data_IF_398103384674
#
_entry.id   IF_398103384674
#
_cell.length_a   1.000
_cell.length_b   1.000
_cell.length_c   1.000
_cell.angle_alpha   90.00
_cell.angle_beta   90.00
_cell.angle_gamma   90.00
#
_symmetry.space_group_name_H-M   'P 1'
#
loop_
_entity.id
_entity.type
_entity.pdbx_description
1 polymer ?
#
# COMPACT_ATOMS: atom_id res chain seq x y z
N UNK A 1 -29.27 26.75 -7.15
CA UNK A 1 -28.65 25.35 -6.88
C UNK A 1 -28.63 24.23 -6.87
N UNK A 2 -27.72 23.69 -8.13
CA UNK A 2 -28.54 22.31 -8.60
C UNK A 2 -28.17 21.14 -7.06
N UNK A 3 -28.75 20.31 -6.36
CA UNK A 3 -27.82 19.31 -5.56
C UNK A 3 -27.28 18.43 -6.99
N UNK A 4 -26.00 17.88 -6.72
CA UNK A 4 -25.71 16.60 -7.03
C UNK A 4 -26.21 15.85 -6.95
N UNK A 5 -26.90 15.27 -8.10
CA UNK A 5 -27.78 13.54 -7.79
C UNK A 5 -26.31 12.84 -7.65
N UNK A 6 -26.11 12.29 -6.56
CA UNK A 6 -25.16 11.53 -6.59
C UNK A 6 -25.48 9.95 -6.90
N UNK A 7 -25.39 9.16 -8.00
CA UNK A 7 -26.24 7.75 -8.30
C UNK A 7 -25.26 6.75 -7.17
N UNK A 8 -26.31 6.02 -7.40
CA UNK A 8 -26.24 4.51 -6.61
C UNK A 8 -24.42 3.97 -6.88
N UNK A 9 -23.70 4.10 -8.00
CA UNK A 9 -22.38 3.85 -8.21
C UNK A 9 -21.71 4.54 -7.57
N UNK A 10 -21.54 5.74 -7.69
CA UNK A 10 -21.50 6.98 -7.14
C UNK A 10 -20.78 6.57 -5.59
N UNK A 11 -21.88 6.46 -4.14
CA UNK A 11 -22.29 6.48 -3.50
C UNK A 11 -21.83 4.95 -2.77
N UNK A 12 -21.97 3.93 -3.62
CA UNK A 12 -20.86 2.55 -3.18
C UNK A 12 -19.38 2.72 -3.60
N UNK A 13 -18.87 3.60 -4.80
CA UNK A 13 -17.33 3.95 -4.66
C UNK A 13 -17.07 5.05 -3.40
N UNK A 14 -17.89 5.89 -2.94
CA UNK A 14 -17.38 6.52 -1.90
C UNK A 14 -17.56 5.80 -0.47
N UNK A 15 -18.27 4.65 -0.36
CA UNK A 15 -18.19 3.93 0.72
C UNK A 15 -17.06 3.18 0.99
N UNK A 16 -16.86 2.94 -0.85
CA UNK A 16 -15.43 1.69 -0.48
C UNK A 16 -14.63 2.70 0.05
N UNK A 17 -14.16 3.91 -0.38
CA UNK A 17 -12.88 4.82 -0.08
C UNK A 17 -12.96 5.01 1.28
N UNK A 18 -13.67 5.58 2.10
CA UNK A 18 -13.74 5.77 3.39
C UNK A 18 -13.88 4.28 4.32
N UNK A 19 -14.08 3.55 3.91
CA UNK A 19 -14.02 2.60 4.69
C UNK A 19 -12.11 1.94 4.49
N UNK A 20 -11.64 1.83 3.11
CA UNK A 20 -10.28 1.43 3.02
C UNK A 20 -9.46 2.33 4.15
N UNK A 21 -9.90 4.04 3.31
CA UNK A 21 -9.13 4.55 4.23
C UNK A 21 -8.82 4.60 5.94
N UNK A 22 -10.60 4.12 6.58
CA UNK A 22 -10.12 3.75 7.94
C UNK A 22 -9.24 2.94 8.26
N UNK A 23 -9.42 1.90 7.42
CA UNK A 23 -8.21 0.89 7.89
C UNK A 23 -7.03 1.07 7.46
N UNK A 24 -6.89 1.81 6.70
CA UNK A 24 -5.46 2.12 6.51
C UNK A 24 -5.07 3.15 7.82
N UNK A 25 -5.68 3.89 8.20
CA UNK A 25 -5.82 5.04 8.96
C UNK A 25 -5.19 4.25 10.55
N UNK A 26 -6.18 3.45 10.87
CA UNK A 26 -6.07 3.13 12.31
C UNK A 26 -4.99 1.85 12.20
N UNK A 27 -4.52 1.09 11.35
CA UNK A 27 -3.88 0.10 10.94
C UNK A 27 -4.74 -1.13 11.09
N UNK A 28 -4.89 -2.00 12.37
CA UNK A 28 -5.48 -3.19 12.54
C UNK A 28 -7.06 -2.80 13.27
N UNK A 29 -8.01 -3.11 12.56
CA UNK A 29 -9.47 -2.70 13.15
C UNK A 29 -10.41 -3.90 12.89
N UNK A 30 -11.86 -4.08 13.67
CA UNK A 30 -13.05 -4.88 13.11
C UNK A 30 -13.87 -4.56 12.63
N UNK A 31 -14.79 -5.04 12.26
CA UNK A 31 -16.03 -4.15 11.29
C UNK A 31 -16.68 -3.83 12.07
N UNK A 32 -17.30 -3.93 13.24
CA UNK A 32 -17.77 -3.21 14.19
C UNK A 32 -17.39 -1.79 14.78
N UNK A 33 -15.80 -1.93 14.61
CA UNK A 33 -15.46 -0.36 15.04
C UNK A 33 -15.45 0.27 12.97
N UNK A 34 -15.47 -0.25 12.42
CA UNK A 34 -15.89 0.53 11.36
C UNK A 34 -17.09 1.01 11.00
N UNK A 35 -17.97 0.10 11.22
CA UNK A 35 -19.29 0.76 11.46
C UNK A 35 -19.48 1.76 12.41
N UNK A 36 -19.11 1.92 13.79
CA UNK A 36 -19.30 2.41 14.77
C UNK A 36 -18.81 3.96 14.81
N UNK A 37 -17.75 3.91 13.88
CA UNK A 37 -16.87 5.37 13.65
C UNK A 37 -17.19 5.76 11.90
N UNK A 38 -17.35 5.34 10.96
CA UNK A 38 -17.92 5.78 10.05
C UNK A 38 -19.37 5.76 9.61
N UNK A 39 -20.54 5.32 10.78
CA UNK A 39 -22.08 4.75 10.15
C UNK A 39 -22.43 4.59 9.19
N UNK A 40 -21.96 3.91 8.57
CA UNK A 40 -21.72 2.99 7.44
C UNK A 40 -23.06 1.74 7.83
N UNK A 41 -23.98 1.65 7.61
CA UNK A 41 -24.85 0.35 8.14
C UNK A 41 -23.83 -1.05 7.85
N UNK A 42 -24.01 -2.10 8.83
CA UNK A 42 -23.14 -3.64 9.24
C UNK A 42 -22.80 -3.99 8.05
N UNK A 43 -24.29 -4.26 7.14
CA UNK A 43 -24.26 -5.25 5.53
C UNK A 43 -23.90 -4.43 4.55
N UNK A 44 -23.18 -3.28 4.59
CA UNK A 44 -22.48 -2.50 3.48
C UNK A 44 -21.20 -2.56 3.90
N UNK A 45 -20.65 -2.99 5.67
CA UNK A 45 -19.50 -2.56 5.78
C UNK A 45 -18.97 -4.31 5.43
N UNK A 46 -19.76 -4.69 5.54
CA UNK A 46 -19.27 -6.41 5.16
C UNK A 46 -19.46 -6.54 3.78
N UNK A 47 -20.15 -6.43 3.12
CA UNK A 47 -20.26 -6.39 1.42
C UNK A 47 -18.82 -5.57 0.83
N UNK A 48 -17.87 -4.45 1.78
CA UNK A 48 -17.31 -3.53 1.14
C UNK A 48 -15.80 -4.30 1.52
N UNK A 49 -16.11 -5.34 2.99
CA UNK A 49 -15.06 -5.64 3.12
C UNK A 49 -14.47 -6.79 2.49
N UNK A 50 -15.49 -7.56 2.30
CA UNK A 50 -15.25 -8.95 1.48
C UNK A 50 -14.80 -8.79 -0.04
N UNK A 51 -15.23 -7.55 -0.57
CA UNK A 51 -14.52 -6.67 -1.99
C UNK A 51 -13.15 -6.25 -1.98
N UNK A 52 -13.01 -6.13 -0.59
CA UNK A 52 -11.61 -5.39 -0.19
C UNK A 52 -10.39 -6.58 -0.29
N UNK A 53 -11.39 -7.70 0.44
CA UNK A 53 -10.42 -9.03 1.22
C UNK A 53 -9.92 -9.68 -0.12
N UNK A 54 -11.21 -10.03 -1.78
CA UNK A 54 -10.84 -10.43 -3.12
C UNK A 54 -10.27 -9.87 -3.26
N UNK A 55 -10.27 -8.65 -3.70
CA UNK A 55 -9.01 -7.79 -4.30
C UNK A 55 -7.51 -7.69 -3.76
N UNK A 56 -7.83 -8.22 -2.38
CA UNK A 56 -6.17 -8.59 -2.20
C UNK A 56 -5.49 -6.65 -1.74
N UNK A 57 -6.59 -6.00 -0.66
CA UNK A 57 -6.36 -4.99 -0.50
C UNK A 57 -6.25 -5.24 0.87
N UNK A 58 -7.19 -5.77 1.54
CA UNK A 58 -6.88 -5.63 2.58
C UNK A 58 -6.84 -7.75 3.10
N UNK A 59 -6.10 -7.87 4.35
CA UNK A 59 -6.26 -8.77 5.02
C UNK A 59 -6.73 -9.14 5.98
N UNK A 60 -6.91 -10.54 6.86
CA UNK A 60 -7.02 -10.37 8.23
C UNK A 60 -5.77 -10.61 8.85
N UNK A 61 -6.19 -9.58 9.73
CA UNK A 61 -4.60 -9.35 11.14
C UNK A 61 -4.71 -10.07 12.13
N UNK A 62 -5.59 -11.56 12.27
CA UNK A 62 -5.48 -11.58 13.76
C UNK A 62 -6.79 -11.40 14.21
N UNK A 63 -7.09 -11.66 15.98
CA UNK A 63 -7.90 -11.37 16.43
C UNK A 63 -7.72 -10.19 17.71
N UNK A 64 -8.56 -9.65 18.00
CA UNK A 64 -8.40 -8.94 19.16
C UNK A 64 -8.43 -9.41 20.49
N UNK A 65 -8.49 -7.89 21.26
CA UNK A 65 -8.76 -8.37 22.07
C UNK A 65 -9.43 -9.27 23.13
N UNK A 66 -9.86 -9.94 23.58
CA UNK A 66 -10.54 -10.59 24.42
C UNK A 66 -11.47 -9.64 25.06
N UNK A 67 -12.72 -9.47 24.71
CA UNK A 67 -14.04 -8.53 25.26
C UNK A 67 -15.31 -9.84 25.95
N UNK A 68 -16.47 -8.84 26.21
CA UNK A 68 -17.71 -10.35 26.65
C UNK A 68 -18.13 -10.39 25.08
N UNK A 69 -17.88 -11.83 24.36
CA UNK A 69 -18.44 -12.37 23.66
C UNK A 69 -16.69 -13.16 22.83
N UNK A 70 -17.67 -13.27 21.53
CA UNK A 70 -16.17 -13.72 20.96
C UNK A 70 -15.73 -12.91 20.41
N UNK A 71 -13.77 -13.16 19.95
CA UNK A 71 -12.77 -12.13 19.46
C UNK A 71 -12.83 -11.48 18.30
N UNK A 72 -13.03 -10.31 18.22
CA UNK A 72 -13.63 -9.70 16.71
C UNK A 72 -12.71 -10.38 15.73
N UNK A 73 -12.34 -10.76 14.64
CA UNK A 73 -11.15 -10.46 13.34
C UNK A 73 -10.67 -8.98 13.27
N UNK A 74 -9.83 -8.69 13.12
CA UNK A 74 -8.97 -7.82 12.41
C UNK A 74 -8.57 -7.82 11.47
N UNK A 75 -8.81 -6.82 10.89
CA UNK A 75 -8.67 -6.47 9.39
C UNK A 75 -7.37 -5.42 8.91
N UNK A 76 -6.77 -5.53 8.55
CA UNK A 76 -5.37 -4.72 8.11
C UNK A 76 -5.25 -4.15 6.56
N UNK A 77 -4.78 -3.40 6.14
CA UNK A 77 -3.93 -3.19 5.07
C UNK A 77 -3.11 -4.39 4.28
N UNK A 78 -3.05 -4.69 3.05
CA UNK A 78 -2.59 -6.01 2.78
C UNK A 78 -1.15 -5.19 1.99
N UNK A 79 -0.29 -4.90 3.08
CA UNK A 79 0.86 -3.56 2.70
C UNK A 79 1.86 -4.51 1.94
N UNK A 80 2.48 -5.72 1.65
CA UNK A 80 3.07 -6.36 0.86
C UNK A 80 2.15 -6.96 -0.37
N UNK A 81 1.32 -6.70 -0.22
CA UNK A 81 0.05 -7.47 -1.81
C UNK A 81 0.56 -6.74 -2.91
N UNK A 82 1.04 -5.81 -2.49
CA UNK A 82 0.94 -4.10 -3.83
C UNK A 82 1.65 -2.92 -3.75
N UNK A 83 2.13 -2.56 -4.59
CA UNK A 83 3.00 -1.35 -4.31
C UNK A 83 3.07 -0.51 -5.69
N UNK A 84 3.25 0.69 -5.65
CA UNK A 84 3.82 1.74 -7.07
C UNK A 84 5.21 2.16 -6.84
N UNK A 85 5.73 2.07 -8.13
CA UNK A 85 6.76 2.69 -8.35
C UNK A 85 6.75 4.12 -8.55
N UNK A 86 7.57 5.17 -7.87
CA UNK A 86 7.34 6.51 -7.65
C UNK A 86 8.69 6.97 -8.61
N UNK A 87 8.07 8.27 -9.49
CA UNK A 87 9.69 8.68 -9.95
C UNK A 87 9.46 10.46 -10.06
N UNK A 88 10.64 10.88 -9.23
CA UNK A 88 10.55 12.60 -8.80
C UNK A 88 11.55 12.77 -9.73
N UNK A 89 11.61 13.57 -10.39
CA UNK A 89 12.97 14.59 -11.23
C UNK A 89 13.02 15.97 -10.73
N UNK A 90 14.15 16.05 -10.09
CA UNK A 90 14.19 17.33 -9.15
C UNK A 90 15.32 18.06 -10.31
N UNK A 91 15.14 19.05 -10.88
CA UNK A 91 17.23 19.69 -11.34
C UNK A 91 17.43 18.44 -12.22
N UNK A 92 18.60 18.37 -11.64
CA UNK A 92 19.62 17.26 -12.39
C UNK A 92 19.61 16.04 -11.27
N UNK A 93 18.74 15.55 -10.69
CA UNK A 93 18.23 14.53 -9.75
C UNK A 93 17.03 13.81 -10.07
N UNK A 94 17.36 12.31 -10.60
CA UNK A 94 15.84 11.96 -10.32
C UNK A 94 15.72 10.80 -8.71
N UNK A 95 15.21 10.97 -8.42
CA UNK A 95 14.82 10.31 -7.39
C UNK A 95 13.68 9.20 -7.61
N UNK A 96 13.60 8.03 -6.88
CA UNK A 96 12.83 6.56 -7.49
C UNK A 96 12.87 6.27 -6.07
N UNK A 97 11.49 5.69 -5.96
CA UNK A 97 10.83 4.80 -4.60
C UNK A 97 9.55 3.57 -5.37
N UNK A 98 9.89 2.63 -3.82
CA UNK A 98 8.84 1.71 -3.95
C UNK A 98 8.05 2.29 -3.11
N UNK A 99 6.47 2.61 -3.08
CA UNK A 99 5.81 2.62 -1.86
C UNK A 99 4.46 1.51 -1.83
N UNK A 100 4.46 1.07 -1.09
CA UNK A 100 3.29 -0.01 -0.49
C UNK A 100 2.04 0.51 -0.32
N UNK A 101 0.83 -0.31 -0.27
CA UNK A 101 -0.60 0.33 -0.88
C UNK A 101 -0.74 1.12 0.66
N UNK A 102 -0.38 1.01 1.63
CA UNK A 102 -0.45 1.22 3.36
C UNK A 102 0.32 2.43 3.20
N UNK A 103 1.33 3.15 2.35
CA UNK A 103 2.13 4.24 2.01
C UNK A 103 3.21 3.88 2.95
N UNK A 104 3.82 3.09 3.09
CA UNK A 104 5.03 2.87 3.97
C UNK A 104 6.22 2.83 2.42
N UNK A 105 7.35 3.32 2.38
CA UNK A 105 8.47 3.63 1.58
C UNK A 105 8.94 1.82 2.26
N UNK A 106 8.83 1.35 1.21
CA UNK A 106 9.71 0.31 0.84
C UNK A 106 11.10 -0.08 0.52
N UNK A 107 11.36 1.35 -0.46
CA UNK A 107 12.82 1.49 -1.17
C UNK A 107 13.16 2.86 -1.70
N UNK A 108 14.16 3.51 -1.33
CA UNK A 108 14.12 4.99 -1.93
C UNK A 108 15.92 5.20 -2.62
N UNK A 109 16.15 5.61 -3.70
CA UNK A 109 16.95 5.71 -4.26
C UNK A 109 17.20 7.18 -5.09
N UNK A 110 18.00 7.27 -5.25
CA UNK A 110 18.47 9.18 -5.39
C UNK A 110 19.81 9.31 -6.19
N UNK A 111 19.55 9.60 -7.82
CA UNK A 111 20.85 9.62 -8.32
C UNK A 111 20.85 10.86 -9.30
N UNK A 112 21.93 11.07 -9.93
CA UNK A 112 21.89 12.08 -10.79
C UNK A 112 21.85 11.96 -12.08
N UNK A 113 20.97 12.48 -12.57
CA UNK A 113 19.75 12.52 -14.09
C UNK A 113 21.47 12.62 -15.35
N UNK A 114 20.89 11.21 -16.23
CA UNK A 114 22.06 11.40 -17.25
C UNK A 114 21.25 12.41 -18.09
N UNK A 115 22.46 13.28 -18.95
CA UNK A 115 22.01 13.96 -20.41
C UNK A 115 21.32 13.92 -21.28
N UNK A 116 21.07 12.43 -21.48
CA UNK A 116 20.64 11.41 -23.15
C UNK A 116 19.54 11.06 -22.50
N UNK A 117 18.55 11.00 -22.81
CA UNK A 117 17.23 10.48 -22.91
C UNK A 117 17.47 9.00 -22.93
N UNK A 118 18.15 8.37 -23.87
CA UNK A 118 18.58 6.46 -23.79
C UNK A 118 18.88 6.00 -22.25
N UNK A 119 20.06 6.98 -22.18
CA UNK A 119 20.83 7.01 -20.44
C UNK A 119 19.45 7.10 -19.66
N UNK A 120 18.78 7.71 -19.58
CA UNK A 120 17.90 8.79 -18.90
C UNK A 120 16.64 7.65 -18.29
N UNK A 121 16.18 7.01 -19.78
CA UNK A 121 15.48 5.76 -19.32
C UNK A 121 15.75 4.22 -19.50
N UNK A 122 17.80 4.06 -19.49
CA UNK A 122 18.06 3.01 -18.96
C UNK A 122 18.21 2.90 -16.96
N UNK A 123 18.45 4.60 -16.38
CA UNK A 123 18.82 4.68 -15.43
C UNK A 123 17.35 4.48 -14.27
N UNK A 124 16.07 4.76 -15.04
CA UNK A 124 14.79 4.81 -14.84
C UNK A 124 14.77 2.79 -14.84
N UNK A 125 14.68 2.21 -15.35
CA UNK A 125 14.74 0.97 -15.50
C UNK A 125 15.37 0.47 -14.45
N UNK A 126 16.68 0.59 -14.95
CA UNK A 126 17.54 -0.39 -13.68
C UNK A 126 17.44 0.11 -12.20
N UNK A 127 16.75 1.34 -11.54
CA UNK A 127 16.15 1.65 -10.66
C UNK A 127 15.17 1.02 -10.53
N UNK A 128 14.15 0.48 -11.12
CA UNK A 128 12.90 -0.10 -10.79
C UNK A 128 13.21 -1.44 -10.88
N UNK A 129 14.18 -2.19 -11.57
CA UNK A 129 14.48 -3.57 -11.30
C UNK A 129 14.93 -3.88 -9.83
N UNK A 130 16.04 -2.96 -9.44
CA UNK A 130 16.57 -2.48 -8.07
C UNK A 130 15.52 -2.44 -7.04
N UNK A 131 14.61 -1.97 -7.22
CA UNK A 131 13.71 -1.46 -6.24
C UNK A 131 12.83 -2.90 -5.96
N UNK A 132 12.60 -3.24 -6.90
CA UNK A 132 11.86 -4.85 -7.16
C UNK A 132 12.54 -6.04 -6.67
N UNK A 133 14.13 -5.97 -6.87
CA UNK A 133 14.19 -6.94 -6.40
C UNK A 133 14.79 -7.08 -4.67
N UNK A 134 14.74 -5.49 -4.48
CA UNK A 134 14.96 -5.31 -2.71
C UNK A 134 13.54 -5.46 -1.84
N UNK A 135 12.45 -5.12 -2.74
CA UNK A 135 11.18 -5.39 -1.80
C UNK A 135 10.61 -6.70 -1.90
N UNK A 136 11.65 -7.76 -3.29
CA UNK A 136 11.34 -8.90 -3.05
C UNK A 136 11.99 -9.93 -2.35
N UNK A 137 13.05 -9.27 -1.31
CA UNK A 137 13.77 -9.67 -0.52
C UNK A 137 15.32 -10.09 -0.91
N UNK A 138 15.54 -10.36 -3.01
CA UNK A 138 16.37 -10.83 -3.03
C UNK A 138 17.43 -8.95 -3.21
N UNK A 139 18.27 -9.16 -2.06
CA UNK A 139 19.30 -7.98 -2.11
C UNK A 139 20.07 -8.57 -3.21
N UNK A 140 20.33 -8.15 -4.55
CA UNK A 140 21.74 -8.24 -5.07
C UNK A 140 23.01 -7.77 -4.36
N UNK A 141 22.73 -6.88 -3.25
CA UNK A 141 23.95 -6.37 -3.02
C UNK A 141 25.11 -7.45 -1.77
N UNK A 142 23.97 -8.57 -1.03
CA UNK A 142 24.39 -9.59 -0.43
C UNK A 142 26.01 -10.52 -0.80
N UNK A 143 25.91 -10.76 -2.18
CA UNK A 143 26.27 -11.41 -2.69
C UNK A 143 28.54 -11.23 -2.96
N UNK A 144 28.36 -9.65 -2.43
CA UNK A 144 29.55 -9.00 -2.32
C UNK A 144 29.96 -8.90 -0.81
N UNK A 145 29.46 -9.23 0.11
CA UNK A 145 29.47 -8.95 1.84
C UNK A 145 30.18 -10.45 1.99
N UNK A 146 30.20 -11.40 1.79
CA UNK A 146 30.88 -12.61 2.35
C UNK A 146 31.94 -12.92 1.52
N UNK A 147 32.50 -12.14 0.79
CA UNK A 147 33.57 -12.44 0.10
C UNK A 147 35.56 -11.76 0.74
N UNK A 148 34.69 -10.80 1.59
CA UNK A 148 35.62 -10.15 2.10
C UNK A 148 36.18 -10.31 3.52
N UNK A 149 35.24 -11.52 3.82
CA UNK A 149 35.52 -11.94 5.53
C UNK A 149 36.87 -13.27 6.07
N UNK A 150 37.32 -13.18 4.78
CA UNK A 150 38.59 -14.82 4.64
C UNK A 150 39.51 -14.22 3.91
N UNK A 151 40.65 -13.52 4.71
CA UNK A 151 41.79 -13.06 4.53
C UNK A 151 42.26 -12.48 5.71
#
# INVERSE_FOLDING_TARGET
MEKPQYTAAHLKGMNRHVVYDFIRERGATSKAQIVKETGISPPTVIKIVSYLVERGLVVEAGEGAAGVGRRPQLLAINGPGRFSAVFALEGSFLSMGLVDISGRVLHRQKTRTAQDFGAFLAEVRDGLVSSLLHAAGADPDRRGRHAARDV
#
